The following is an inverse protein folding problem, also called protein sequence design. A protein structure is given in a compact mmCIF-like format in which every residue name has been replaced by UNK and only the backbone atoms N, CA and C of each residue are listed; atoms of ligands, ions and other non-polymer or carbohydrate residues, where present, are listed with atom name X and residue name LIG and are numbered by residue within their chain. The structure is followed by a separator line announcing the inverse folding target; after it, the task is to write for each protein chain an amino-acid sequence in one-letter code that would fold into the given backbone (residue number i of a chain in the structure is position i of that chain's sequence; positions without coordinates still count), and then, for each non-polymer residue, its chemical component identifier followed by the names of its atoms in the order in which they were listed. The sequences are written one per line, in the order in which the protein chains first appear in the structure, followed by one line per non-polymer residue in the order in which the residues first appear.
data_IF_096374719660
#
_entry.id   IF_096374719660
#
_cell.length_a   1.000
_cell.length_b   1.000
_cell.length_c   1.000
_cell.angle_alpha   90.00
_cell.angle_beta   90.00
_cell.angle_gamma   90.00
#
_symmetry.space_group_name_H-M   'P 1'
#
loop_
_entity.id
_entity.type
_entity.pdbx_description
1 polymer ?
#
# COMPACT_ATOMS: atom_id res chain seq x y z
N UNK A 1 -22.55 -3.58 2.13
CA UNK A 1 -21.43 -3.31 3.09
C UNK A 1 -20.31 -2.66 2.96
N UNK A 2 -19.74 -1.53 4.05
CA UNK A 2 -18.91 -0.73 3.83
C UNK A 2 -17.59 -0.77 4.12
N UNK A 3 -16.83 0.01 3.27
CA UNK A 3 -15.31 -0.20 3.58
C UNK A 3 -14.75 1.00 4.19
N UNK A 4 -13.68 1.52 4.51
CA UNK A 4 -12.99 2.50 5.33
C UNK A 4 -13.17 3.71 4.40
N UNK A 5 -13.47 3.76 2.91
CA UNK A 5 -13.64 4.83 2.34
C UNK A 5 -15.33 5.24 2.68
N UNK A 6 -16.14 4.51 3.20
CA UNK A 6 -17.22 5.11 3.84
C UNK A 6 -17.26 6.09 4.99
N UNK A 7 -16.00 6.18 5.68
CA UNK A 7 -15.81 6.36 6.97
C UNK A 7 -14.95 7.74 6.61
N UNK A 8 -14.62 7.82 5.27
CA UNK A 8 -13.30 8.87 4.45
C UNK A 8 -11.60 8.36 5.44
N UNK A 9 -11.59 6.95 5.46
CA UNK A 9 -10.60 6.49 6.33
C UNK A 9 -9.99 5.12 5.55
N UNK A 10 -9.24 5.13 4.79
CA UNK A 10 -8.91 4.51 3.70
C UNK A 10 -7.48 3.28 4.97
N UNK A 11 -7.89 1.81 4.72
CA UNK A 11 -7.00 1.10 4.83
C UNK A 11 -5.78 1.46 4.43
N UNK A 12 -4.27 1.45 4.93
CA UNK A 12 -2.98 1.76 5.04
C UNK A 12 -2.50 0.71 5.43
N UNK A 13 -1.79 0.21 4.06
CA UNK A 13 -1.05 -0.57 3.95
C UNK A 13 0.23 -0.15 4.80
N UNK A 14 1.46 -0.33 5.63
CA UNK A 14 2.40 0.04 6.13
C UNK A 14 3.94 -0.62 6.36
N UNK A 15 4.71 -0.70 5.52
CA UNK A 15 6.22 -1.27 6.22
C UNK A 15 7.02 -0.38 7.37
N UNK A 16 7.30 -1.44 8.34
CA UNK A 16 7.67 -0.77 9.33
C UNK A 16 8.72 -1.78 9.39
N UNK A 17 10.37 -0.74 9.79
CA UNK A 17 11.37 -0.95 9.90
C UNK A 17 12.11 -0.81 11.03
N UNK A 18 12.71 -1.58 12.26
CA UNK A 18 13.29 -0.71 13.64
C UNK A 18 14.01 0.63 12.96
N UNK A 19 14.30 1.24 14.32
CA UNK A 19 15.11 2.79 13.65
C UNK A 19 16.77 1.85 13.98
N UNK A 20 16.77 1.21 15.10
CA UNK A 20 18.07 0.55 15.25
C UNK A 20 18.72 -0.28 13.71
N UNK A 21 17.55 -1.40 12.97
CA UNK A 21 18.34 -1.74 12.33
C UNK A 21 18.18 -1.28 10.93
N UNK A 22 17.26 -0.10 10.56
CA UNK A 22 17.75 1.24 9.69
C UNK A 22 18.89 1.70 10.02
N UNK A 23 19.49 2.27 11.11
CA UNK A 23 20.65 3.05 11.76
C UNK A 23 21.91 2.09 11.06
N UNK A 24 21.74 0.84 11.28
CA UNK A 24 23.00 0.48 11.37
C UNK A 24 23.08 -0.64 9.83
N UNK A 25 22.17 -0.81 9.57
CA UNK A 25 22.37 -1.16 8.07
C UNK A 25 21.51 -0.74 6.89
N UNK A 26 21.99 0.65 6.89
CA UNK A 26 21.35 1.21 5.93
C UNK A 26 20.70 0.56 4.63
N UNK A 27 22.02 0.21 4.03
CA UNK A 27 22.23 -0.42 2.91
C UNK A 27 21.65 -1.31 2.55
N UNK A 28 21.52 -2.00 3.58
CA UNK A 28 20.48 -3.59 3.31
C UNK A 28 19.00 -2.84 3.38
N UNK A 29 18.42 -1.81 4.17
CA UNK A 29 16.79 -1.50 4.30
C UNK A 29 16.87 -0.71 2.88
N UNK A 30 17.49 0.11 2.77
CA UNK A 30 17.88 0.72 1.03
C UNK A 30 17.55 -0.44 -0.28
N UNK A 31 18.16 -1.79 -0.34
CA UNK A 31 18.18 -2.77 -0.75
C UNK A 31 16.65 -3.20 -0.96
N UNK A 32 16.13 -3.54 0.19
CA UNK A 32 14.46 -3.91 0.79
C UNK A 32 13.82 -3.00 -0.16
N UNK A 33 13.79 -1.34 0.14
CA UNK A 33 12.98 -0.51 -0.29
C UNK A 33 12.70 -0.75 -2.06
N UNK A 34 14.12 -1.18 -2.15
CA UNK A 34 14.17 -0.57 -3.68
C UNK A 34 13.77 -2.06 -4.25
N UNK A 35 13.35 -3.23 -3.49
CA UNK A 35 12.49 -4.81 -4.21
C UNK A 35 11.19 -4.46 -3.82
N UNK A 36 11.02 -3.66 -2.96
CA UNK A 36 9.42 -2.95 -2.59
C UNK A 36 8.96 -2.02 -3.99
N UNK A 37 9.76 -1.38 -4.26
CA UNK A 37 9.19 -0.45 -5.67
C UNK A 37 9.09 -0.85 -6.38
N UNK A 38 10.17 -1.93 -6.96
CA UNK A 38 10.04 -2.11 -8.24
C UNK A 38 8.91 -3.43 -7.92
N UNK A 39 8.51 -4.48 -7.01
CA UNK A 39 6.97 -5.07 -6.88
C UNK A 39 5.95 -4.03 -6.91
N UNK A 40 6.21 -2.78 -6.58
CA UNK A 40 4.48 -2.50 -6.81
C UNK A 40 4.37 -1.89 -8.26
N UNK A 41 5.45 -1.22 -8.58
CA UNK A 41 5.07 -0.97 -9.99
C UNK A 41 4.98 -2.77 -10.84
N UNK A 42 5.74 -3.34 -10.68
CA UNK A 42 5.70 -4.90 -11.37
C UNK A 42 4.16 -4.87 -11.68
N UNK A 43 3.21 -4.52 -10.03
CA UNK A 43 1.97 -4.93 -10.07
C UNK A 43 1.07 -3.92 -10.38
N UNK A 44 1.21 -2.72 -10.53
CA UNK A 44 0.62 -1.96 -11.26
C UNK A 44 0.27 -2.01 -13.15
N UNK A 45 1.11 -3.16 -13.38
CA UNK A 45 0.92 -3.55 -14.86
C UNK A 45 -0.05 -4.56 -14.83
N UNK A 46 -1.12 -4.35 -15.70
CA UNK A 46 -2.23 -5.43 -16.21
C UNK A 46 -1.26 -6.63 -16.64
N UNK A 47 -0.42 -6.39 -17.62
CA UNK A 47 -0.10 -7.50 -18.56
C UNK A 47 0.36 -8.54 -17.30
N UNK A 48 0.85 -8.43 -16.31
CA UNK A 48 1.79 -9.29 -14.88
C UNK A 48 0.64 -9.51 -13.91
N UNK A 49 -0.66 -9.19 -14.20
CA UNK A 49 -1.37 -9.64 -12.97
C UNK A 49 -1.80 -10.93 -12.77
N UNK A 50 -2.08 -11.62 -14.12
CA UNK A 50 -2.04 -13.28 -13.40
C UNK A 50 -0.75 -13.66 -12.75
N UNK A 51 0.84 -13.01 -13.25
CA UNK A 51 1.60 -13.88 -12.65
C UNK A 51 1.88 -13.14 -10.94
N UNK A 52 1.36 -12.25 -10.91
CA UNK A 52 1.83 -11.70 -9.05
C UNK A 52 0.32 -12.69 -8.39
N UNK A 53 -1.13 -13.02 -8.94
CA UNK A 53 -1.72 -13.92 -8.31
C UNK A 53 -1.06 -15.53 -8.33
N UNK A 54 -0.37 -15.53 -9.31
CA UNK A 54 0.31 -17.19 -9.26
C UNK A 54 1.67 -16.95 -8.56
N UNK A 55 2.01 -15.77 -8.06
CA UNK A 55 3.08 -15.48 -6.71
C UNK A 55 2.38 -15.74 -5.41
N UNK A 56 1.48 -15.02 -5.64
CA UNK A 56 0.88 -14.75 -4.38
C UNK A 56 -0.09 -16.14 -3.71
N UNK A 57 -0.27 -16.75 -4.20
CA UNK A 57 -1.01 -18.18 -4.16
C UNK A 57 -0.09 -19.33 -3.49
N UNK A 58 0.60 -18.77 -3.82
CA UNK A 58 2.39 -19.66 -2.71
C UNK A 58 2.02 -19.76 -1.62
N UNK A 59 1.51 -18.40 -1.13
CA UNK A 59 2.10 -18.45 0.41
C UNK A 59 0.43 -18.15 1.22
N UNK A 60 -0.50 -17.64 -0.12
CA UNK A 60 -2.30 -17.58 0.28
C UNK A 60 -2.44 -18.62 0.40
N UNK A 61 -2.50 -19.90 0.93
CA UNK A 61 -2.52 -21.27 0.60
C UNK A 61 -3.87 -21.26 1.06
N UNK A 62 -4.96 -21.87 -0.22
CA UNK A 62 -6.21 -22.23 1.12
C UNK A 62 -6.79 -21.21 0.01
N UNK A 63 -6.77 -20.50 -0.23
CA UNK A 63 -7.68 -18.88 -1.26
C UNK A 63 -7.39 -19.33 -2.41
N UNK A 64 -8.67 -19.70 -3.63
CA UNK A 64 -9.00 -19.73 -4.36
C UNK A 64 -8.27 -18.54 -5.46
N UNK A 65 -7.84 -18.85 -6.37
CA UNK A 65 -6.49 -17.59 -7.21
C UNK A 65 -7.49 -16.84 -7.69
N UNK A 66 -9.47 -17.31 -8.41
CA UNK A 66 -9.73 -16.01 -8.73
C UNK A 66 -10.14 -14.85 -7.62
N UNK A 67 -10.30 -15.67 -5.85
CA UNK A 67 -10.70 -14.82 -5.22
C UNK A 67 -9.74 -13.82 -4.97
N UNK A 68 -8.25 -14.26 -4.68
CA UNK A 68 -7.12 -13.58 -4.40
C UNK A 68 -7.28 -12.49 -5.67
N UNK A 69 -7.79 -13.08 -7.16
CA UNK A 69 -7.05 -11.72 -7.93
C UNK A 69 -8.45 -10.31 -7.68
N UNK A 70 -9.33 -11.39 -7.45
CA UNK A 70 -10.32 -10.35 -6.99
C UNK A 70 -10.34 -9.30 -6.17
N UNK A 71 -9.48 -9.82 -5.11
CA UNK A 71 -9.00 -9.18 -3.85
C UNK A 71 -8.33 -8.07 -4.30
N UNK A 72 -7.17 -7.72 -5.17
CA UNK A 72 -5.85 -7.43 -5.35
C UNK A 72 -6.90 -6.53 -6.27
N UNK A 73 -7.03 -7.04 -7.66
CA UNK A 73 -7.55 -6.02 -8.66
C UNK A 73 -8.95 -5.95 -9.43
N UNK A 74 -9.32 -6.59 -8.36
CA UNK A 74 -11.49 -6.90 -8.55
C UNK A 74 -11.71 -5.47 -8.91
N UNK A 75 -13.29 -4.95 -9.73
CA UNK A 75 -13.57 -3.83 -9.21
C UNK A 75 -14.65 -3.79 -7.68
N UNK A 76 -14.38 -2.94 -7.46
CA UNK A 76 -15.10 -2.33 -6.23
C UNK A 76 -16.43 -1.55 -6.96
N UNK A 77 -17.61 -1.95 -6.52
CA UNK A 77 -18.63 -1.29 -6.66
C UNK A 77 -19.07 0.38 -5.84
N UNK A 78 -18.85 1.45 -6.93
CA UNK A 78 -18.40 2.91 -6.50
C UNK A 78 -19.26 3.80 -7.04
N UNK A 79 -19.89 4.73 -7.05
CA UNK A 79 -20.52 5.57 -7.32
C UNK A 79 -19.96 6.50 -8.67
N UNK A 80 -18.80 6.62 -8.36
CA UNK A 80 -17.59 6.19 -9.53
C UNK A 80 -17.33 5.98 -10.99
N UNK A 81 -17.47 7.15 -11.50
CA UNK A 81 -17.67 6.68 -13.09
C UNK A 81 -15.63 5.75 -13.51
N UNK A 82 -14.93 6.38 -12.58
CA UNK A 82 -13.61 6.02 -12.93
C UNK A 82 -12.77 5.12 -11.31
N UNK A 83 -13.52 4.01 -11.13
CA UNK A 83 -12.91 3.80 -9.61
C UNK A 83 -11.36 3.05 -9.35
N UNK A 84 -10.98 3.52 -8.08
CA UNK A 84 -9.38 3.23 -8.23
C UNK A 84 -9.84 2.42 -7.06
N UNK A 85 -9.33 0.70 -7.26
CA UNK A 85 -9.08 -0.07 -6.63
C UNK A 85 -8.05 0.40 -5.54
N UNK A 86 -6.81 0.67 -5.65
CA UNK A 86 -5.87 0.91 -4.51
C UNK A 86 -5.09 2.38 -4.98
N UNK A 87 -4.73 2.76 -4.24
CA UNK A 87 -3.46 3.51 -4.45
C UNK A 87 -2.35 3.23 -4.39
N UNK A 88 -1.36 3.33 -4.79
CA UNK A 88 -0.01 2.82 -4.88
C UNK A 88 0.91 4.29 -4.37
N UNK A 89 1.14 3.98 -3.34
CA UNK A 89 2.17 5.29 -2.71
C UNK A 89 3.45 4.79 -1.98
N UNK A 90 4.32 5.59 -2.21
CA UNK A 90 5.87 4.46 -1.83
C UNK A 90 6.11 5.69 -0.55
N UNK A 91 5.96 6.24 -0.41
CA UNK A 91 6.21 6.93 1.03
C UNK A 91 4.61 8.15 1.01
N UNK A 92 4.55 8.46 2.60
CA UNK A 92 3.60 9.40 2.80
C UNK A 92 3.66 10.42 2.46
N UNK A 93 2.45 10.85 1.56
CA UNK A 93 1.92 11.78 1.68
C UNK A 93 1.31 12.61 2.17
N UNK A 94 0.39 13.70 2.68
CA UNK A 94 -0.12 14.82 3.27
C UNK A 94 -1.49 14.31 3.70
N UNK A 95 -1.91 13.27 2.96
CA UNK A 95 -3.22 12.55 3.34
C UNK A 95 -2.93 11.26 4.28
N UNK A 96 -2.11 10.21 3.92
CA UNK A 96 -1.48 9.36 5.05
C UNK A 96 -0.96 9.97 6.32
N UNK A 97 0.02 10.82 6.47
CA UNK A 97 0.30 11.58 7.61
C UNK A 97 -0.59 12.03 8.36
N UNK A 98 -1.71 12.81 7.97
CA UNK A 98 -2.92 13.23 8.37
C UNK A 98 -3.93 12.32 9.26
N UNK A 99 -3.85 11.02 8.33
CA UNK A 99 -4.80 9.85 9.04
C UNK A 99 -3.81 9.01 10.59
N UNK A 100 -2.71 8.79 10.06
CA UNK A 100 -1.50 8.27 11.32
C UNK A 100 -1.71 9.13 12.06
N UNK A 101 -1.87 10.63 11.83
CA UNK A 101 -1.81 11.73 13.76
C UNK A 101 -3.57 11.10 14.19
N UNK A 102 -4.35 11.43 12.90
CA UNK A 102 -5.78 11.51 13.46
C UNK A 102 -6.45 10.01 14.17
N UNK A 103 -5.74 8.88 13.96
CA UNK A 103 -5.92 7.48 14.41
C UNK A 103 -5.39 7.22 16.09
N UNK A 104 -4.49 7.96 16.31
CA UNK A 104 -3.52 7.78 17.56
C UNK A 104 -4.71 8.10 18.34
N UNK A 105 -5.68 8.93 18.75
CA UNK A 105 -6.08 9.28 20.08
C UNK A 105 -7.65 8.32 19.92
N UNK A 106 -8.03 7.45 18.76
CA UNK A 106 -8.56 6.82 19.12
C UNK A 106 -8.14 5.40 19.31
N UNK A 107 -6.90 5.36 19.07
CA UNK A 107 -6.20 3.96 19.58
C UNK A 107 -6.05 3.99 21.21
N UNK A 108 -5.34 5.15 21.25
CA UNK A 108 -5.27 5.69 22.96
C UNK A 108 -6.44 5.10 23.66
N UNK A 109 -7.55 6.30 23.28
CA UNK A 109 -8.95 6.11 23.97
C UNK A 109 -9.50 3.77 23.99
N UNK A 110 -9.26 3.52 22.94
CA UNK A 110 -9.60 2.34 22.83
C UNK A 110 -8.38 1.03 23.17
N UNK A 111 -7.69 2.00 24.05
CA UNK A 111 -6.57 1.46 24.64
C UNK A 111 -5.65 -0.14 24.14
N UNK A 112 -5.83 0.40 22.89
CA UNK A 112 -4.73 -0.58 21.78
C UNK A 112 -3.24 -0.02 21.63
N UNK A 113 -2.84 1.41 22.18
CA UNK A 113 -1.72 1.69 22.26
C UNK A 113 -1.65 2.61 23.41
N UNK A 114 -0.42 3.09 24.24
CA UNK A 114 -0.54 3.54 25.38
C UNK A 114 0.11 5.14 25.52
N UNK A 115 0.21 5.66 24.34
CA UNK A 115 0.43 6.85 24.16
C UNK A 115 -1.06 7.30 23.22
N UNK A 116 -0.77 9.05 24.06
CA UNK A 116 -2.09 9.30 22.97
C UNK A 116 -2.15 9.96 21.52
N UNK A 117 -0.33 10.60 21.89
CA UNK A 117 -0.17 11.17 20.94
C UNK A 117 1.45 10.81 20.24
N UNK A 118 1.54 10.19 18.76
CA UNK A 118 3.17 9.61 18.23
C UNK A 118 4.18 10.65 18.54
N UNK A 119 4.86 10.04 19.26
CA UNK A 119 6.33 10.95 18.97
C UNK A 119 6.84 11.36 17.97
N UNK A 120 7.40 12.48 18.19
CA UNK A 120 8.33 12.98 16.84
C UNK A 120 9.57 11.97 16.05
N UNK A 121 9.34 11.69 14.94
CA UNK A 121 10.04 10.84 14.33
C UNK A 121 9.57 9.94 14.39
N UNK A 122 7.92 9.02 14.87
CA UNK A 122 7.49 7.96 14.49
C UNK A 122 7.04 7.67 13.33
N UNK A 123 7.49 8.72 12.51
CA UNK A 123 6.86 9.00 10.77
C UNK A 123 7.96 9.05 10.20
N UNK A 124 8.52 7.95 9.89
CA UNK A 124 10.07 8.52 9.16
C UNK A 124 10.35 7.49 7.68
N UNK A 125 9.98 8.77 6.65
CA UNK A 125 9.94 8.30 5.41
C UNK A 125 11.57 8.81 4.48
N UNK A 126 12.21 9.47 5.08
CA UNK A 126 13.38 9.57 4.40
C UNK A 126 13.81 9.13 3.63
N UNK A 127 14.08 7.62 4.18
CA UNK A 127 15.05 6.53 3.43
C UNK A 127 14.03 6.23 2.03
N UNK A 128 13.08 5.72 1.93
CA UNK A 128 11.91 5.86 0.97
C UNK A 128 11.97 7.22 -0.21
N UNK A 129 11.71 8.19 -0.01
CA UNK A 129 12.20 9.19 -0.90
C UNK A 129 13.46 9.40 -1.21
N UNK A 130 14.34 8.81 -0.26
CA UNK A 130 15.74 8.67 -1.46
C UNK A 130 15.69 7.43 -2.24
N UNK A 131 15.46 6.67 -1.81
CA UNK A 131 14.94 5.31 -2.98
C UNK A 131 14.21 5.78 -4.10
N UNK A 132 13.03 6.26 -3.96
CA UNK A 132 12.22 7.31 -5.11
C UNK A 132 12.88 7.40 -6.15
N UNK A 133 13.90 8.73 -5.41
CA UNK A 133 14.97 9.88 -5.92
C UNK A 133 15.64 9.00 -6.98
N UNK A 134 16.32 7.90 -6.04
CA UNK A 134 17.31 7.18 -7.02
C UNK A 134 17.12 6.61 -8.24
N UNK A 135 15.69 5.97 -8.09
CA UNK A 135 14.91 5.09 -9.19
C UNK A 135 14.90 5.98 -9.91
N UNK A 136 14.73 7.81 -10.27
CA UNK A 136 14.73 8.50 -11.60
C UNK A 136 13.22 9.03 -11.44
N UNK A 137 12.37 8.44 -9.89
CA UNK A 137 10.90 8.73 -10.29
C UNK A 137 10.96 10.15 -9.69
N UNK A 138 9.70 11.14 -10.47
CA UNK A 138 9.42 12.71 -9.31
C UNK A 138 7.72 12.02 -9.15
N UNK A 139 7.75 12.83 -8.40
CA UNK A 139 6.45 12.14 -7.40
C UNK A 139 5.53 13.16 -8.35
N UNK A 140 4.42 12.80 -9.14
CA UNK A 140 3.81 12.66 -10.22
C UNK A 140 2.51 13.73 -9.74
N UNK A 141 2.55 13.63 -7.88
CA UNK A 141 1.08 14.54 -7.17
C UNK A 141 2.23 14.65 -5.81
N UNK A 142 1.73 15.37 -5.05
CA UNK A 142 2.07 15.80 -3.91
C UNK A 142 1.24 14.31 -2.99
N UNK A 143 0.75 14.01 -3.12
CA UNK A 143 0.49 11.95 -2.62
C UNK A 143 1.56 11.03 -2.93
N UNK A 144 2.44 11.31 -3.63
CA UNK A 144 3.53 10.31 -3.96
C UNK A 144 3.00 9.06 -4.77
N UNK A 145 2.11 8.91 -5.38
CA UNK A 145 1.34 7.83 -6.16
C UNK A 145 2.80 7.08 -7.16
N UNK A 146 2.70 6.52 -7.16
CA UNK A 146 3.31 5.11 -7.97
C UNK A 146 2.38 5.47 -9.14
N UNK A 147 1.35 5.19 -8.70
CA UNK A 147 0.35 5.06 -9.89
C UNK A 147 -1.03 4.44 -8.92
N UNK A 148 -1.96 4.07 -9.91
CA UNK A 148 -3.59 3.65 -8.99
C UNK A 148 -3.82 2.26 -9.69
N UNK A 149 -3.92 1.18 -9.20
CA UNK A 149 -4.86 0.22 -9.73
C UNK A 149 -6.31 0.40 -10.04
N UNK A 150 -6.73 0.47 -11.22
CA UNK A 150 -8.11 0.41 -11.66
C UNK A 150 -8.81 -0.64 -11.28
N UNK A 151 -9.81 -0.89 -10.62
CA UNK A 151 -10.47 -2.21 -10.35
C UNK A 151 -10.66 -2.74 -12.32
N UNK A 152 -10.71 -4.37 -12.11
CA UNK A 152 -11.23 -4.88 -13.23
C UNK A 152 -12.51 -5.45 -13.24
N UNK A 153 -13.31 -5.43 -14.21
CA UNK A 153 -14.93 -6.36 -13.99
C UNK A 153 -14.27 -8.07 -13.49
N UNK A 154 -15.32 -8.30 -12.77
CA UNK A 154 -14.83 -10.07 -13.01
C UNK A 154 -14.84 -10.94 -14.08
N UNK A 155 -15.45 -10.54 -14.81
CA UNK A 155 -15.20 -11.47 -16.42
C UNK A 155 -13.82 -11.09 -17.00
N UNK A 156 -12.80 -10.23 -16.21
CA UNK A 156 -11.23 -10.41 -16.88
C UNK A 156 -10.75 -11.15 -16.11
N UNK A 157 -11.05 -12.14 -15.03
CA UNK A 157 -10.60 -12.80 -14.41
C UNK A 157 -9.74 -13.52 -15.43
N UNK A 158 -8.67 -14.07 -15.23
CA UNK A 158 -7.97 -15.27 -16.02
C UNK A 158 -8.77 -16.71 -15.39
N UNK A 159 -8.77 -16.27 -13.62
CA UNK A 159 -9.04 -17.45 -13.01
C UNK A 159 -10.48 -17.97 -13.25
N UNK A 160 -10.62 -19.37 -13.44
CA UNK A 160 -11.92 -19.60 -13.69
C UNK A 160 -12.06 -20.59 -12.31
N UNK A 161 -13.49 -20.46 -11.97
CA UNK A 161 -13.86 -21.46 -10.72
C UNK A 161 -13.50 -22.96 -10.96
#
# INVERSE_FOLDING_TARGET
VADGSACDNPDLGILNMRADFVKNHRDVAKGYLRAELEAQRYMLDPANWENVINMVSKYATGIPKNVLWYSIYGLVPSDSSDPVREWKNFYFGDRENANIVEVAPFLFKSKIISMEKLPNGTVDDTLAREVFKEAGYAPASPDAALGVIKGAKAADCPFKN
#
